data_IF_858201418185
#
_entry.id   IF_858201418185
#
_cell.length_a   1.000
_cell.length_b   1.000
_cell.length_c   1.000
_cell.angle_alpha   90.00
_cell.angle_beta   90.00
_cell.angle_gamma   90.00
#
_symmetry.space_group_name_H-M   'P 1'
#
loop_
_entity.id
_entity.type
_entity.pdbx_description
1 polymer ?
#
# COMPACT_ATOMS: atom_id res chain seq x y z
N UNK A 1 -1.05 3.08 -17.58
CA UNK A 1 -1.61 1.97 -18.49
C UNK A 1 -2.17 1.07 -17.52
N UNK A 2 -1.28 0.62 -16.42
CA UNK A 2 -1.78 -0.89 -15.64
C UNK A 2 -3.10 -0.27 -14.51
N UNK A 3 -2.98 0.54 -13.99
CA UNK A 3 -4.21 0.94 -13.34
C UNK A 3 -5.80 0.76 -14.04
N UNK A 4 -6.15 1.11 -14.97
CA UNK A 4 -7.46 0.75 -15.51
C UNK A 4 -7.57 -0.28 -15.83
N UNK A 5 -6.30 -1.06 -16.27
CA UNK A 5 -6.80 -3.05 -16.57
C UNK A 5 -6.70 -3.61 -15.15
N UNK A 6 -6.01 -3.27 -14.36
CA UNK A 6 -6.30 -3.83 -13.09
C UNK A 6 -8.02 -3.75 -12.48
N UNK A 7 -8.19 -2.02 -12.39
CA UNK A 7 -9.68 -1.74 -12.25
C UNK A 7 -10.48 -2.62 -12.81
N UNK A 8 -10.38 -2.77 -14.50
CA UNK A 8 -11.57 -3.63 -14.93
C UNK A 8 -11.56 -5.17 -14.59
N UNK A 9 -10.28 -5.70 -14.62
CA UNK A 9 -9.94 -6.73 -13.96
C UNK A 9 -10.97 -7.38 -12.43
N UNK A 10 -10.35 -6.32 -11.67
CA UNK A 10 -10.67 -6.19 -10.39
C UNK A 10 -12.87 -5.94 -10.68
N UNK A 11 -13.19 -5.56 -11.63
CA UNK A 11 -14.73 -5.59 -11.50
C UNK A 11 -15.15 -6.97 -12.24
N UNK A 12 -14.39 -7.42 -13.00
CA UNK A 12 -14.94 -8.71 -13.51
C UNK A 12 -14.81 -10.07 -12.53
N UNK A 13 -13.78 -9.81 -11.85
CA UNK A 13 -13.80 -10.76 -10.50
C UNK A 13 -14.69 -10.58 -9.82
N UNK A 14 -14.87 -9.88 -9.31
CA UNK A 14 -16.05 -9.12 -8.20
C UNK A 14 -17.45 -9.42 -8.78
N UNK A 15 -18.19 -9.59 -10.13
CA UNK A 15 -19.22 -9.71 -10.56
C UNK A 15 -19.21 -11.40 -11.10
N UNK A 16 -18.05 -11.86 -11.29
CA UNK A 16 -18.41 -13.72 -11.91
C UNK A 16 -17.07 -14.13 -11.04
N UNK A 17 -16.97 -14.36 -10.06
CA UNK A 17 -16.01 -15.18 -9.00
C UNK A 17 -14.67 -14.70 -9.69
N UNK A 18 -13.11 -15.57 -8.72
CA UNK A 18 -12.51 -16.04 -9.44
C UNK A 18 -12.02 -16.03 -10.78
N UNK A 19 -11.21 -15.91 -11.55
CA UNK A 19 -11.21 -15.62 -13.46
C UNK A 19 -9.44 -16.52 -13.81
N UNK A 20 -9.83 -16.98 -14.08
CA UNK A 20 -8.37 -17.38 -14.99
C UNK A 20 -7.84 -15.95 -15.84
N UNK A 21 -5.76 -16.16 -16.01
CA UNK A 21 -5.30 -15.30 -16.58
C UNK A 21 -5.65 -15.06 -18.20
N UNK A 22 -6.31 -16.20 -19.11
CA UNK A 22 -6.83 -16.48 -20.30
C UNK A 22 -8.06 -15.87 -20.52
N UNK A 23 -9.07 -16.13 -19.40
CA UNK A 23 -10.35 -15.18 -19.23
C UNK A 23 -10.29 -14.11 -19.36
N UNK A 24 -9.53 -13.42 -18.32
CA UNK A 24 -8.92 -12.28 -18.25
C UNK A 24 -8.88 -11.08 -19.72
N UNK A 25 -8.05 -12.35 -19.81
CA UNK A 25 -6.86 -11.92 -21.01
C UNK A 25 -8.23 -11.71 -22.57
N UNK A 26 -9.18 -12.73 -22.47
CA UNK A 26 -10.08 -12.32 -23.42
C UNK A 26 -10.86 -11.38 -23.35
N UNK A 27 -11.37 -11.00 -22.33
CA UNK A 27 -12.52 -10.19 -21.75
C UNK A 27 -11.36 -8.81 -21.91
N UNK A 28 -10.37 -8.47 -21.52
CA UNK A 28 -9.58 -7.36 -21.81
C UNK A 28 -9.47 -6.34 -23.39
N UNK A 29 -8.95 -7.66 -24.33
CA UNK A 29 -8.57 -7.69 -25.69
C UNK A 29 -10.13 -7.30 -25.83
N UNK A 30 -11.01 -8.07 -25.67
CA UNK A 30 -12.72 -7.50 -26.33
C UNK A 30 -13.07 -6.01 -25.76
N UNK A 31 -12.71 -5.10 -24.30
CA UNK A 31 -13.12 -4.43 -24.10
C UNK A 31 -11.69 -3.34 -24.84
N UNK A 32 -10.77 -3.57 -25.50
CA UNK A 32 -10.17 -2.80 -26.53
C UNK A 32 -8.84 -1.97 -24.98
N UNK A 33 -8.63 -2.52 -23.83
CA UNK A 33 -8.12 -2.21 -23.10
C UNK A 33 -6.02 -2.56 -23.05
N UNK A 34 -5.89 -3.08 -23.84
CA UNK A 34 -4.85 -3.72 -24.53
C UNK A 34 -4.81 -4.04 -26.04
N UNK A 35 -3.45 -3.59 -26.64
CA UNK A 35 -2.83 -4.38 -27.98
C UNK A 35 -1.78 -5.69 -27.86
N UNK A 36 -1.77 -5.51 -26.64
CA UNK A 36 -0.04 -6.41 -26.55
C UNK A 36 -0.90 -7.90 -27.25
N UNK A 37 0.58 -8.46 -28.37
CA UNK A 37 0.55 -9.39 -28.67
C UNK A 37 0.07 -10.91 -27.83
N UNK A 38 0.74 -11.05 -26.35
CA UNK A 38 0.67 -11.44 -25.49
C UNK A 38 -0.09 -11.30 -24.27
N UNK A 39 -1.39 -11.02 -24.48
CA UNK A 39 -2.04 -9.86 -23.17
C UNK A 39 -2.09 -11.08 -22.31
N UNK A 40 -2.09 -12.59 -21.84
CA UNK A 40 -2.27 -13.38 -20.55
C UNK A 40 -1.10 -13.30 -20.33
N UNK A 41 0.25 -12.94 -20.47
CA UNK A 41 1.29 -12.59 -19.18
C UNK A 41 1.43 -11.30 -18.94
N UNK A 42 1.00 -10.29 -19.66
CA UNK A 42 0.98 -8.83 -19.69
C UNK A 42 0.07 -8.72 -18.12
N UNK A 43 -1.24 -9.06 -18.48
CA UNK A 43 -2.38 -9.33 -17.34
C UNK A 43 -1.66 -10.20 -16.09
N UNK A 44 -1.18 -11.34 -16.30
CA UNK A 44 -0.21 -11.95 -14.83
C UNK A 44 0.41 -11.19 -14.35
N UNK A 45 1.02 -10.12 -15.14
CA UNK A 45 2.37 -8.95 -14.44
C UNK A 45 1.20 -8.20 -13.84
N UNK A 46 0.69 -7.95 -14.55
CA UNK A 46 0.02 -6.31 -13.62
C UNK A 46 -0.86 -6.68 -12.85
N UNK A 47 -1.49 -7.89 -12.63
CA UNK A 47 -2.37 -8.27 -11.50
C UNK A 47 -1.62 -8.94 -10.47
N UNK A 48 -0.47 -9.31 -10.54
CA UNK A 48 0.88 -9.63 -9.37
C UNK A 48 1.59 -8.99 -8.97
N UNK A 49 1.37 -7.53 -9.48
CA UNK A 49 1.87 -5.82 -9.00
C UNK A 49 1.32 -5.44 -8.23
N UNK A 50 -0.51 -5.97 -8.26
CA UNK A 50 -1.49 -5.20 -7.49
C UNK A 50 -1.47 -5.86 -6.62
N UNK A 51 -1.43 -5.01 -5.21
CA UNK A 51 -1.47 -5.39 -3.50
C UNK A 51 -2.67 -5.81 -3.51
N UNK A 52 -3.89 -5.45 -3.94
CA UNK A 52 -5.79 -5.86 -3.70
C UNK A 52 -5.99 -7.23 -4.68
N UNK A 53 -4.75 -7.89 -5.74
CA UNK A 53 -4.84 -8.89 -6.31
C UNK A 53 -4.40 -10.23 -6.15
N UNK A 54 -5.00 -11.38 -5.71
CA UNK A 54 -4.49 -12.65 -4.79
C UNK A 54 -4.40 -13.70 -6.38
N UNK A 55 -3.25 -13.94 -6.53
CA UNK A 55 -3.14 -15.42 -7.33
C UNK A 55 -3.49 -16.71 -6.56
N UNK A 56 -4.65 -17.49 -6.87
CA UNK A 56 -5.00 -18.16 -6.30
C UNK A 56 -3.78 -19.89 -6.41
N UNK A 57 -3.51 -20.97 -5.42
CA UNK A 57 -3.07 -22.28 -5.87
C UNK A 57 -3.28 -23.07 -7.32
N UNK A 58 -4.80 -22.40 -8.06
CA UNK A 58 -4.83 -23.46 -8.63
C UNK A 58 -5.03 -22.69 -10.14
N UNK A 59 -4.35 -21.07 -10.24
CA UNK A 59 -3.42 -20.59 -11.22
C UNK A 59 -4.64 -18.90 -11.22
N UNK A 60 -5.75 -19.25 -10.88
CA UNK A 60 -7.01 -18.29 -11.03
C UNK A 60 -6.63 -16.99 -10.22
N UNK A 61 -7.03 -15.78 -10.79
CA UNK A 61 -6.71 -14.36 -9.70
C UNK A 61 -8.35 -14.54 -9.05
N UNK A 62 -8.10 -13.65 -7.94
CA UNK A 62 -9.51 -12.96 -7.24
C UNK A 62 -8.82 -12.12 -6.58
N UNK A 63 -9.72 -11.07 -6.09
CA UNK A 63 -9.89 -9.73 -5.23
C UNK A 63 -9.49 -9.69 -3.49
N UNK A 64 -9.16 -8.80 -3.04
CA UNK A 64 -8.93 -8.90 -1.77
C UNK A 64 -10.32 -8.54 -1.67
N UNK A 65 -11.18 -7.54 -2.09
CA UNK A 65 -12.62 -7.44 -1.63
C UNK A 65 -13.43 -8.29 -1.79
N UNK A 66 -13.23 -9.41 -2.62
CA UNK A 66 -13.99 -10.51 -2.17
C UNK A 66 -14.02 -11.27 -1.02
N UNK A 67 -12.37 -11.65 -1.38
CA UNK A 67 -11.81 -12.39 0.38
C UNK A 67 -11.97 -11.95 1.30
N UNK A 68 -12.37 -10.82 1.54
CA UNK A 68 -12.96 -9.52 2.77
C UNK A 68 -14.31 -9.89 3.41
N UNK A 69 -15.23 -10.59 1.95
CA UNK A 69 -16.56 -10.68 2.08
C UNK A 69 -17.00 -11.37 3.45
N UNK A 70 -17.72 -10.45 4.58
CA UNK A 70 -18.00 -11.26 5.68
C UNK A 70 -16.64 -11.37 6.46
N UNK A 71 -15.78 -11.25 6.36
CA UNK A 71 -15.01 -11.32 6.88
C UNK A 71 -14.42 -10.07 8.34
N UNK A 72 -14.31 -10.63 9.53
CA UNK A 72 -14.52 -9.72 10.57
C UNK A 72 -12.89 -9.69 10.94
N UNK A 73 -12.45 -8.30 10.95
CA UNK A 73 -11.26 -7.89 11.67
C UNK A 73 -11.15 -7.45 13.14
N UNK A 74 -10.54 -7.38 13.74
CA UNK A 74 -11.16 -6.44 15.27
C UNK A 74 -9.14 -5.69 15.15
N UNK A 75 -10.18 -4.58 16.43
CA UNK A 75 -9.12 -3.61 16.62
C UNK A 75 -9.40 -3.26 18.11
N UNK A 76 -8.36 -3.12 19.07
CA UNK A 76 -8.30 -2.82 20.05
C UNK A 76 -8.00 -1.46 19.99
N UNK A 77 -9.30 -0.83 20.48
CA UNK A 77 -9.21 1.04 20.95
C UNK A 77 -8.29 1.12 21.82
N UNK A 78 -7.36 2.22 21.84
CA UNK A 78 -6.12 2.00 22.71
C UNK A 78 -6.65 3.10 23.59
N UNK A 79 -7.54 4.43 23.17
CA UNK A 79 -8.50 5.16 23.61
C UNK A 79 -9.27 5.76 23.32
N UNK A 80 -10.47 6.02 24.07
CA UNK A 80 -11.54 5.84 23.94
C UNK A 80 -12.44 6.98 22.96
N UNK A 81 -13.54 6.52 21.73
CA UNK A 81 -13.56 6.96 20.82
C UNK A 81 -14.91 7.95 20.30
N UNK A 82 -15.56 8.97 21.19
CA UNK A 82 -16.64 9.21 21.65
C UNK A 82 -16.12 11.07 20.71
N UNK A 83 -16.74 10.75 20.00
CA UNK A 83 -16.24 12.14 19.01
C UNK A 83 -15.22 12.14 18.04
N UNK A 84 -14.54 11.05 17.63
CA UNK A 84 -13.90 11.06 16.90
C UNK A 84 -13.84 10.53 16.03
N UNK A 85 -12.97 11.60 14.77
CA UNK A 85 -13.10 10.93 13.23
C UNK A 85 -12.23 10.15 12.64
N UNK A 86 -10.69 10.09 13.71
CA UNK A 86 -9.61 9.43 13.07
C UNK A 86 -9.23 8.44 13.85
N UNK A 87 -9.40 7.15 13.41
CA UNK A 87 -8.84 6.00 13.64
C UNK A 87 -7.50 5.40 13.43
N UNK A 88 -6.23 5.47 14.49
CA UNK A 88 -5.35 5.02 14.05
C UNK A 88 -5.26 3.41 13.59
N UNK A 89 -5.55 2.71 13.12
CA UNK A 89 -5.38 1.04 12.14
C UNK A 89 -3.54 0.82 12.68
N UNK A 90 -4.11 -0.19 13.16
CA UNK A 90 -3.15 -0.73 13.66
C UNK A 90 -2.75 -1.87 12.28
N UNK A 91 -1.51 -2.77 12.68
CA UNK A 91 -0.84 -3.90 11.66
C UNK A 91 -2.47 -4.92 11.30
N UNK A 92 -3.30 -5.82 12.66
CA UNK A 92 -4.49 -6.43 12.64
C UNK A 92 -5.21 -5.87 11.37
N UNK A 93 -5.22 -4.13 11.16
CA UNK A 93 -6.32 -4.09 9.55
C UNK A 93 -5.54 -3.71 8.54
N UNK A 94 -4.50 -3.62 8.26
CA UNK A 94 -3.28 -4.19 7.25
C UNK A 94 -4.07 -4.97 5.84
N UNK A 95 -4.42 -5.51 5.77
CA UNK A 95 -5.12 -5.79 4.33
C UNK A 95 -6.17 -4.77 4.08
N UNK A 96 -7.16 -4.02 4.86
CA UNK A 96 -8.06 -3.19 4.81
C UNK A 96 -7.08 -1.56 4.22
N UNK A 97 -6.17 -1.59 5.30
CA UNK A 97 -5.34 -0.61 4.40
C UNK A 97 -5.08 -0.19 2.67
N UNK A 98 -4.27 -1.70 2.86
CA UNK A 98 -4.00 -2.07 1.67
C UNK A 98 -5.41 -1.87 0.40
N UNK A 99 -6.47 -1.84 0.79
CA UNK A 99 -8.08 -2.22 -0.13
C UNK A 99 -8.11 -0.91 -0.01
N UNK A 100 -8.29 0.25 0.95
CA UNK A 100 -8.25 1.98 1.37
C UNK A 100 -7.56 2.72 0.28
N UNK A 101 -6.21 1.79 0.58
CA UNK A 101 -4.98 2.62 -0.44
C UNK A 101 -5.30 2.26 -2.03
N UNK A 102 -5.73 1.53 -2.10
CA UNK A 102 -5.74 0.96 -3.27
C UNK A 102 -6.96 1.78 -4.22
N UNK A 103 -8.12 1.79 -3.55
CA UNK A 103 -9.63 2.01 -3.62
C UNK A 103 -9.64 3.50 -3.44
N UNK A 104 -8.81 4.41 -2.59
CA UNK A 104 -8.70 5.76 -2.63
C UNK A 104 -9.68 6.29 -1.47
N UNK A 105 -10.76 5.81 -1.19
CA UNK A 105 -12.06 5.19 -0.11
C UNK A 105 -12.56 3.76 0.01
N UNK A 106 -13.49 3.94 1.24
CA UNK A 106 -14.31 2.42 2.00
C UNK A 106 -15.32 2.94 2.29
N UNK A 107 -16.27 2.47 0.90
CA UNK A 107 -17.89 3.12 1.82
C UNK A 107 -18.42 2.61 2.78
N UNK A 108 -19.22 3.33 3.79
CA UNK A 108 -19.49 3.11 5.07
C UNK A 108 -21.05 2.36 5.29
N UNK A 109 -21.53 0.96 5.86
CA UNK A 109 -22.74 1.09 5.80
C UNK A 109 -23.67 2.13 6.80
N UNK A 110 -22.60 2.88 7.46
CA UNK A 110 -23.31 3.73 8.08
C UNK A 110 -24.38 5.12 7.24
N UNK A 111 -23.30 5.07 6.33
CA UNK A 111 -23.06 6.07 5.29
C UNK A 111 -21.97 6.88 5.32
N UNK A 112 -21.67 7.73 4.75
CA UNK A 112 -20.35 8.21 4.14
C UNK A 112 -19.49 7.29 3.74
N UNK A 113 -17.87 7.73 3.34
CA UNK A 113 -16.90 7.31 3.34
C UNK A 113 -15.65 7.20 3.98
N UNK A 114 -15.12 6.44 4.76
CA UNK A 114 -13.69 6.26 5.14
C UNK A 114 -12.30 6.67 4.33
N UNK A 115 -11.37 7.30 4.89
CA UNK A 115 -10.31 7.74 3.57
C UNK A 115 -9.02 7.60 4.44
N UNK A 116 -7.81 7.04 4.08
CA UNK A 116 -6.43 6.81 4.24
C UNK A 116 -5.96 8.16 4.59
N UNK A 117 -5.73 8.96 5.30
CA UNK A 117 -4.62 9.92 5.55
C UNK A 117 -3.41 9.68 5.29
N UNK A 118 -2.88 10.38 3.90
CA UNK A 118 -1.66 10.14 3.81
C UNK A 118 -0.69 11.62 4.58
N UNK A 119 0.23 10.77 5.31
CA UNK A 119 1.10 11.00 6.14
C UNK A 119 2.08 10.35 6.98
N UNK A 120 2.84 10.76 7.47
CA UNK A 120 4.24 9.85 8.09
C UNK A 120 3.60 8.65 9.80
N UNK A 121 2.40 9.60 9.57
CA UNK A 121 1.96 8.67 10.92
C UNK A 121 0.40 7.96 10.91
N UNK A 122 -0.15 7.74 9.46
CA UNK A 122 -1.21 7.01 8.91
C UNK A 122 -2.21 7.42 9.56
N UNK A 123 -3.56 6.96 8.93
CA UNK A 123 -5.04 6.83 10.27
C UNK A 123 -6.01 7.21 8.78
N UNK A 124 -6.91 6.41 9.41
CA UNK A 124 -8.54 5.92 8.71
C UNK A 124 -9.02 7.39 8.79
N UNK A 125 -9.70 8.50 8.37
CA UNK A 125 -10.10 9.49 8.37
C UNK A 125 -11.96 9.08 8.23
N UNK A 126 -12.90 9.62 8.80
CA UNK A 126 -14.30 9.17 8.33
C UNK A 126 -15.35 10.34 8.90
N UNK A 127 -16.54 10.14 8.19
CA UNK A 127 -17.38 11.26 8.78
C UNK A 127 -17.64 11.59 9.91
N UNK A 128 -18.24 12.25 10.68
CA UNK A 128 -18.84 12.71 11.86
C UNK A 128 -19.61 11.25 12.23
N UNK A 129 -19.41 10.09 13.96
CA UNK A 129 -20.03 9.35 13.95
C UNK A 129 -19.85 7.80 13.51
N UNK A 130 -18.62 8.06 13.04
CA UNK A 130 -18.44 6.77 11.96
C UNK A 130 -18.14 5.77 12.41
N UNK A 131 -17.55 5.74 13.59
CA UNK A 131 -16.36 5.22 15.17
C UNK A 131 -17.67 4.80 15.83
N UNK A 132 -18.02 4.16 16.56
CA UNK A 132 -18.95 3.75 17.78
C UNK A 132 -18.41 4.06 18.87
N UNK A 133 -18.87 4.84 20.00
CA UNK A 133 -19.15 5.72 21.33
C UNK A 133 -18.41 4.15 21.87
N UNK A 134 -16.50 3.98 21.89
CA UNK A 134 -16.77 2.85 23.09
C UNK A 134 -15.31 3.32 24.20
N UNK A 135 -15.36 2.94 25.24
CA UNK A 135 -13.74 3.02 26.18
C UNK A 135 -13.21 2.66 25.66
N UNK A 136 -11.46 3.39 26.51
CA UNK A 136 -10.37 2.63 25.94
C UNK A 136 -10.31 1.80 25.92
N UNK A 137 -9.84 0.20 26.12
CA UNK A 137 -9.18 -1.08 25.83
C UNK A 137 -10.49 -1.75 25.17
N UNK A 138 -11.69 -1.37 24.85
CA UNK A 138 -12.66 -2.24 24.08
C UNK A 138 -12.23 -2.45 22.65
N UNK A 139 -12.96 -3.44 22.02
CA UNK A 139 -12.63 -3.77 20.47
C UNK A 139 -13.66 -2.96 19.53
N UNK A 140 -13.38 -3.43 18.39
CA UNK A 140 -14.14 -2.76 17.48
C UNK A 140 -14.12 -3.85 16.36
N UNK A 141 -14.90 -4.29 15.98
CA UNK A 141 -15.01 -5.46 14.61
C UNK A 141 -14.98 -4.47 13.46
N UNK A 142 -14.27 -4.37 12.28
CA UNK A 142 -14.50 -3.98 11.04
C UNK A 142 -14.73 -5.43 9.89
N UNK A 143 -16.13 -5.40 8.90
CA UNK A 143 -16.82 -6.19 9.03
C UNK A 143 -17.56 -5.40 7.31
N UNK A 144 -16.15 -6.23 6.43
CA UNK A 144 -16.86 -5.67 4.98
C UNK A 144 -17.68 -6.99 4.00
N UNK A 145 -18.76 -5.97 3.78
CA UNK A 145 -19.91 -6.76 3.30
C UNK A 145 -20.38 -5.97 2.21
N UNK A 146 -20.86 -6.72 0.98
CA UNK A 146 -21.25 -6.28 -0.25
C UNK A 146 -20.85 -4.65 -0.45
N UNK A 147 -19.18 -4.99 -0.42
CA UNK A 147 -18.51 -3.52 -0.88
C UNK A 147 -18.67 -2.39 0.13
N UNK A 148 -18.91 -2.84 1.41
CA UNK A 148 -19.48 -1.80 2.57
C UNK A 148 -18.35 -2.38 3.88
N UNK A 149 -17.89 -1.26 4.26
CA UNK A 149 -17.54 -1.75 5.76
C UNK A 149 -18.53 -1.14 6.85
N UNK A 150 -18.63 -2.09 7.71
CA UNK A 150 -19.03 -1.89 9.08
C UNK A 150 -18.35 -1.94 9.67
N UNK A 151 -18.48 -0.87 10.76
CA UNK A 151 -17.90 -0.76 12.44
C UNK A 151 -18.60 -1.11 13.36
N UNK A 152 -18.53 -1.95 14.26
CA UNK A 152 -19.10 -2.49 15.52
C UNK A 152 -18.36 -2.59 16.28
N UNK A 153 -18.88 -2.47 17.62
CA UNK A 153 -18.62 -3.02 18.67
C UNK A 153 -18.38 -4.24 19.19
N UNK A 154 -17.03 -4.67 19.45
CA UNK A 154 -17.37 -6.22 19.93
C UNK A 154 -18.30 -6.59 21.34
N UNK A 155 -18.96 -7.11 21.27
CA UNK A 155 -19.72 -7.03 22.70
C UNK A 155 -19.29 -8.47 23.81
N UNK A 156 -18.58 -9.27 23.51
CA UNK A 156 -18.11 -10.24 23.98
C UNK A 156 -16.85 -10.42 23.46
N UNK A 157 -15.49 -10.65 24.18
CA UNK A 157 -14.35 -10.43 23.98
C UNK A 157 -13.98 -11.39 23.56
N UNK A 158 -13.23 -12.17 21.96
CA UNK A 158 -12.91 -13.52 22.05
C UNK A 158 -11.70 -14.18 23.09
N UNK A 159 -11.73 -15.41 23.41
CA UNK A 159 -11.00 -15.88 23.93
C UNK A 159 -9.24 -15.90 22.68
N UNK A 160 -8.32 -15.45 23.34
CA UNK A 160 -6.87 -16.31 23.10
C UNK A 160 -6.66 -17.51 23.09
N UNK A 161 -7.46 -18.08 23.45
CA UNK A 161 -7.44 -19.50 23.91
C UNK A 161 -8.31 -20.69 23.44
N UNK A 162 -8.88 -20.18 21.90
CA UNK A 162 -10.11 -20.43 21.41
C UNK A 162 -9.18 -21.87 19.92
N UNK A 163 -9.77 -22.32 19.91
CA UNK A 163 -9.70 -23.07 18.72
C UNK A 163 -9.58 -22.72 17.17
N UNK A 164 -10.12 -21.36 17.11
CA UNK A 164 -10.40 -20.99 16.06
C UNK A 164 -9.40 -19.99 15.59
N UNK A 165 -8.61 -19.23 16.92
CA UNK A 165 -7.32 -18.22 17.10
C UNK A 165 -5.57 -19.49 16.97
N UNK A 166 -6.30 -20.85 17.21
CA UNK A 166 -5.23 -21.41 16.89
C UNK A 166 -5.15 -21.93 15.08
N UNK A 167 -6.80 -22.19 14.98
CA UNK A 167 -6.22 -22.73 13.64
C UNK A 167 -5.77 -21.75 12.63
N UNK A 168 -6.39 -20.51 13.01
CA UNK A 168 -5.50 -18.88 12.45
C UNK A 168 -4.14 -19.18 12.53
N UNK A 169 -3.60 -19.06 13.86
CA UNK A 169 -2.39 -19.20 14.22
C UNK A 169 -1.27 -20.60 13.33
N UNK A 170 -1.90 -21.42 13.28
CA UNK A 170 -1.28 -22.52 12.35
C UNK A 170 -1.38 -22.08 10.64
N UNK A 171 -2.44 -21.73 10.12
CA UNK A 171 -2.66 -21.11 8.96
C UNK A 171 -1.76 -20.08 8.47
N UNK A 172 -1.41 -18.73 9.46
CA UNK A 172 -0.69 -18.04 9.44
C UNK A 172 0.77 -18.33 9.65
N UNK A 173 1.18 -19.00 10.40
CA UNK A 173 2.75 -19.57 10.77
C UNK A 173 3.16 -20.31 9.46
N UNK A 174 2.14 -21.27 8.89
CA UNK A 174 2.88 -21.65 7.48
C UNK A 174 3.08 -20.86 6.13
N UNK A 175 2.53 -19.86 6.16
CA UNK A 175 2.19 -19.24 5.25
C UNK A 175 4.00 -17.97 5.56
N UNK A 176 4.18 -17.67 6.44
CA UNK A 176 4.94 -16.70 7.49
C UNK A 176 6.31 -17.76 6.95
N UNK A 177 6.37 -19.01 7.57
CA UNK A 177 7.64 -19.92 7.37
C UNK A 177 8.12 -20.21 5.90
N UNK A 178 7.25 -20.07 5.07
CA UNK A 178 7.32 -20.54 3.78
C UNK A 178 7.96 -19.33 3.00
N UNK A 179 7.77 -18.12 3.61
CA UNK A 179 8.58 -17.22 2.66
C UNK A 179 9.95 -16.64 3.15
N UNK A 180 11.06 -16.96 2.71
CA UNK A 180 12.45 -17.00 2.82
C UNK A 180 13.04 -15.34 3.71
N UNK A 181 12.43 -14.30 4.20
CA UNK A 181 12.60 -13.08 4.27
C UNK A 181 11.69 -12.80 5.84
N UNK A 182 11.54 -13.46 6.37
CA UNK A 182 11.13 -13.47 7.74
C UNK A 182 11.56 -12.23 8.69
N UNK A 183 13.19 -11.90 8.00
CA UNK A 183 13.94 -10.75 8.77
C UNK A 183 12.97 -9.08 8.26
N UNK A 184 12.13 -9.48 7.85
CA UNK A 184 11.42 -8.18 7.10
C UNK A 184 9.96 -7.96 7.67
N UNK A 185 9.98 -8.56 8.66
CA UNK A 185 8.40 -8.07 9.42
C UNK A 185 8.24 -6.63 9.56
N UNK A 186 9.21 -5.64 9.22
CA UNK A 186 9.46 -4.32 9.11
C UNK A 186 8.03 -3.49 8.57
N UNK A 187 6.99 -4.56 7.80
CA UNK A 187 5.96 -3.36 7.37
C UNK A 187 4.58 -4.20 7.62
N UNK A 188 3.82 -2.98 7.47
CA UNK A 188 2.70 -3.66 7.70
C UNK A 188 1.56 -4.47 6.19
N UNK A 189 2.28 -4.45 5.44
CA UNK A 189 2.25 -4.73 3.92
C UNK A 189 2.24 -6.36 3.77
N UNK A 190 3.01 -6.80 4.44
CA UNK A 190 3.40 -8.24 4.40
C UNK A 190 2.49 -8.93 5.22
N UNK A 191 1.83 -8.15 6.49
CA UNK A 191 0.97 -8.95 6.74
C UNK A 191 -0.63 -9.46 5.96
N UNK A 192 -0.89 -7.90 5.21
CA UNK A 192 -2.02 -7.75 4.54
C UNK A 192 -1.89 -9.01 3.54
N UNK A 193 -0.20 -9.34 3.00
CA UNK A 193 -0.35 -10.11 2.13
C UNK A 193 -0.83 -11.25 1.95
N UNK A 194 -0.15 -12.17 3.79
CA UNK A 194 -0.38 -13.18 4.64
C UNK A 194 -1.96 -13.84 4.94
N UNK A 195 -2.38 -12.57 4.80
CA UNK A 195 -3.70 -12.71 5.63
C UNK A 195 -4.78 -12.96 4.66
N UNK A 196 -4.17 -12.29 3.02
CA UNK A 196 -5.00 -12.35 2.10
C UNK A 196 -4.67 -13.81 1.29
N UNK A 197 -3.30 -14.43 1.31
CA UNK A 197 -3.10 -15.79 1.26
C UNK A 197 -3.63 -16.84 2.34
N UNK A 198 -3.80 -16.44 3.33
CA UNK A 198 -4.94 -17.20 4.70
C UNK A 198 -5.95 -17.65 4.12
N UNK A 199 -7.26 -16.78 3.58
CA UNK A 199 -8.68 -16.66 3.24
C UNK A 199 -8.14 -16.83 1.89
N UNK A 200 -7.40 -16.65 1.09
CA UNK A 200 -7.73 -17.70 0.16
C UNK A 200 -7.55 -19.40 0.03
N UNK A 201 -6.95 -19.71 0.86
CA UNK A 201 -7.19 -21.08 1.35
C UNK A 201 -7.93 -21.51 1.76
N UNK A 202 -8.18 -20.70 2.99
CA UNK A 202 -9.39 -20.55 4.48
C UNK A 202 -10.21 -19.90 4.60
N UNK A 203 -11.22 -19.89 3.23
CA UNK A 203 -12.21 -18.59 3.40
C UNK A 203 -13.01 -18.08 5.03
N UNK A 204 -13.65 -18.97 5.26
CA UNK A 204 -14.17 -19.08 6.80
C UNK A 204 -13.34 -18.67 7.61
N UNK A 205 -12.24 -18.34 7.85
CA UNK A 205 -10.56 -18.32 9.15
C UNK A 205 -11.46 -17.05 9.30
N UNK A 206 -12.20 -15.85 9.18
CA UNK A 206 -12.22 -14.64 9.99
C UNK A 206 -14.19 -14.41 9.89
N UNK A 207 -15.15 -15.34 9.88
CA UNK A 207 -16.38 -15.00 9.64
C UNK A 207 -16.99 -14.50 10.70
N UNK A 208 -15.98 -15.09 12.40
CA UNK A 208 -16.74 -14.41 13.44
C UNK A 208 -15.56 -13.81 13.98
N UNK A 209 -15.43 -12.42 15.18
CA UNK A 209 -14.88 -11.72 15.32
C UNK A 209 -14.04 -12.67 16.42
N UNK A 210 -12.39 -12.97 15.78
CA UNK A 210 -11.20 -13.15 16.97
C UNK A 210 -10.85 -12.27 17.38
N UNK A 211 -9.39 -12.37 18.68
CA UNK A 211 -8.68 -11.37 19.24
C UNK A 211 -8.15 -10.73 17.60
N UNK A 212 -7.40 -9.11 17.96
CA UNK A 212 -6.54 -8.52 17.19
C UNK A 212 -5.78 -9.29 16.69
N UNK A 213 -5.03 -9.32 15.39
CA UNK A 213 -4.52 -10.36 14.82
C UNK A 213 -2.90 -10.20 15.67
N UNK A 214 -2.40 -8.75 15.60
CA UNK A 214 -1.42 -8.73 16.18
C UNK A 214 -1.33 -9.10 17.70
N UNK A 215 -2.66 -8.90 18.64
CA UNK A 215 -2.55 -9.95 20.15
C UNK A 215 -2.31 -11.54 19.47
N UNK A 216 -3.05 -12.04 18.24
CA UNK A 216 -2.64 -13.32 18.36
C UNK A 216 -1.35 -13.52 17.69
N UNK A 217 -0.72 -13.11 17.45
CA UNK A 217 0.80 -13.16 16.99
C UNK A 217 1.39 -12.70 17.77
N UNK A 218 1.53 -12.31 19.17
CA UNK A 218 2.27 -11.80 19.48
C UNK A 218 3.50 -10.74 19.48
N UNK A 219 2.84 -9.85 18.29
CA UNK A 219 3.68 -8.40 17.70
C UNK A 219 3.59 -7.59 18.83
N UNK A 220 4.43 -7.77 20.03
CA UNK A 220 4.89 -6.71 20.74
C UNK A 220 4.47 -5.49 20.48
N UNK A 221 3.70 -4.85 21.99
CA UNK A 221 2.99 -3.58 22.16
C UNK A 221 4.31 -3.07 21.57
N UNK A 222 5.55 -2.77 21.87
CA UNK A 222 6.65 -1.77 21.77
C UNK A 222 6.98 -1.47 20.17
N UNK A 223 6.60 -2.51 19.19
CA UNK A 223 6.77 -1.97 17.51
C UNK A 223 5.80 -1.21 17.10
N UNK A 224 4.61 -1.06 17.37
CA UNK A 224 3.50 -0.62 16.40
C UNK A 224 2.50 0.85 17.44
N UNK A 225 2.65 0.69 19.00
CA UNK A 225 3.00 1.88 19.70
C UNK A 225 4.15 2.41 19.54
N UNK A 226 4.37 3.35 18.58
CA UNK A 226 5.62 4.25 18.08
C UNK A 226 5.55 4.62 19.49
N UNK A 227 5.90 4.30 20.64
CA UNK A 227 7.31 4.72 21.69
C UNK A 227 8.08 4.93 21.01
N UNK A 228 8.27 6.29 20.10
CA UNK A 228 9.32 6.79 19.95
C UNK A 228 10.50 7.05 20.87
N UNK A 229 11.78 6.27 21.14
CA UNK A 229 12.49 6.39 21.57
C UNK A 229 12.88 8.19 21.50
N UNK A 230 12.42 8.52 22.59
CA UNK A 230 13.11 9.78 22.43
C UNK A 230 14.53 9.48 22.06
N UNK A 231 15.13 9.55 21.18
CA UNK A 231 16.62 9.77 21.12
C UNK A 231 16.38 11.34 20.78
N UNK A 232 17.25 11.73 21.88
CA UNK A 232 17.66 13.02 22.56
C UNK A 232 18.45 13.66 20.69
N UNK A 233 17.40 14.80 20.45
CA UNK A 233 17.78 15.31 19.24
C UNK A 233 19.11 16.05 19.66
N UNK A 234 20.05 15.42 20.11
CA UNK A 234 21.81 15.62 19.87
C UNK A 234 21.97 16.37 18.64
N UNK A 235 21.73 16.99 17.63
CA UNK A 235 21.62 16.74 16.79
C UNK A 235 20.92 18.49 15.72
N UNK A 236 21.86 19.46 15.60
CA UNK A 236 21.75 20.46 15.40
C UNK A 236 20.82 20.24 13.73
N UNK A 237 19.91 20.92 13.02
CA UNK A 237 19.15 20.79 12.47
C UNK A 237 18.32 21.97 11.70
N UNK A 238 18.34 22.79 11.07
CA UNK A 238 18.01 24.25 10.78
C UNK A 238 16.58 24.04 10.82
N UNK A 239 16.13 24.16 12.14
CA UNK A 239 14.05 24.34 11.97
C UNK A 239 14.25 25.68 12.54
N UNK A 240 13.28 26.13 12.37
CA UNK A 240 12.04 27.17 12.61
C UNK A 240 12.29 26.83 14.19
N UNK A 241 12.70 27.93 15.17
CA UNK A 241 12.37 28.32 16.31
C UNK A 241 11.22 28.99 16.33
N UNK A 242 10.33 28.57 17.06
CA UNK A 242 8.87 28.74 17.56
C UNK A 242 8.87 29.42 19.19
N UNK A 243 8.74 30.60 19.36
CA UNK A 243 8.71 31.32 20.53
C UNK A 243 6.88 31.06 20.91
N UNK A 244 7.01 30.91 22.31
CA UNK A 244 5.98 31.03 22.96
C UNK A 244 6.18 31.69 24.18
N UNK A 245 5.21 33.50 23.44
CA UNK A 245 5.32 34.24 24.57
C UNK A 245 3.64 34.10 25.29
N UNK A 246 3.91 34.95 26.26
CA UNK A 246 3.09 34.86 27.41
C UNK A 246 2.21 33.54 28.29
N UNK A 247 3.41 32.58 27.95
CA UNK A 247 2.72 31.22 28.68
C UNK A 247 2.27 31.23 30.14
N UNK A 248 1.03 30.99 30.55
CA UNK A 248 0.78 31.39 32.07
C UNK A 248 1.96 30.56 33.19
N UNK A 249 2.15 31.00 34.04
CA UNK A 249 3.22 30.81 35.09
C UNK A 249 2.82 29.28 35.77
N UNK A 250 1.49 28.91 35.84
CA UNK A 250 1.41 27.73 36.34
C UNK A 250 1.13 26.46 35.19
N UNK A 251 1.35 26.60 34.08
CA UNK A 251 1.23 25.87 32.77
C UNK A 251 3.11 25.74 32.78
N UNK A 252 3.86 26.47 32.37
CA UNK A 252 5.15 26.44 32.75
C UNK A 252 6.03 26.16 33.85
N UNK A 253 5.22 26.01 35.02
CA UNK A 253 5.58 25.49 36.34
C UNK A 253 5.45 23.74 36.20
N UNK A 254 4.26 23.16 35.32
CA UNK A 254 3.47 22.13 35.16
C UNK A 254 4.31 21.47 33.94
N UNK A 255 4.56 21.65 33.30
CA UNK A 255 5.62 21.21 32.57
C UNK A 255 7.24 21.14 32.36
N UNK A 256 7.51 22.34 33.38
CA UNK A 256 8.98 21.74 34.00
C UNK A 256 9.17 20.36 34.84
N UNK A 257 7.82 20.74 35.74
CA UNK A 257 7.84 19.34 36.67
C UNK A 257 7.80 17.90 35.72
N UNK A 258 6.97 17.51 34.78
CA UNK A 258 6.46 16.87 34.08
C UNK A 258 7.82 16.84 33.11
N UNK A 259 8.65 17.33 32.98
CA UNK A 259 9.64 17.12 31.89
C UNK A 259 10.46 16.73 32.96
N UNK A 260 11.06 17.41 34.20
CA UNK A 260 11.41 16.54 34.98
C UNK A 260 11.79 15.23 35.27
N UNK A 261 10.45 14.43 35.58
CA UNK A 261 10.16 13.12 36.25
C UNK A 261 10.18 12.47 34.70
N UNK A 262 10.37 12.97 33.50
CA UNK A 262 10.47 11.92 32.18
C UNK A 262 11.85 12.30 31.79
N UNK A 263 13.00 13.15 32.64
CA UNK A 263 13.88 13.28 32.44
C UNK A 263 14.33 13.44 30.83
N UNK A 264 13.40 14.56 30.60
CA UNK A 264 13.47 15.50 29.33
C UNK A 264 13.43 17.04 29.39
N UNK A 265 14.19 17.91 28.73
CA UNK A 265 13.98 19.00 28.69
C UNK A 265 12.15 19.85 28.71
N UNK A 266 11.74 21.02 28.90
CA UNK A 266 10.71 21.22 28.77
C UNK A 266 10.35 21.76 27.52
N UNK A 267 11.28 22.05 26.66
CA UNK A 267 11.38 22.22 25.28
C UNK A 267 11.07 20.89 24.38
N UNK A 268 11.40 19.28 24.58
CA UNK A 268 11.30 18.24 23.95
C UNK A 268 9.86 17.97 24.51
N UNK A 269 9.72 18.08 25.90
CA UNK A 269 7.94 17.98 26.64
C UNK A 269 6.97 18.20 25.65
N UNK A 270 7.24 20.33 25.37
CA UNK A 270 6.16 20.67 24.91
C UNK A 270 6.39 20.40 23.37
N UNK A 271 7.03 20.19 22.35
CA UNK A 271 7.25 19.69 21.01
C UNK A 271 6.62 18.18 21.11
N UNK A 272 6.73 17.50 21.89
CA UNK A 272 6.00 15.91 21.94
C UNK A 272 4.67 16.52 22.33
N UNK A 273 4.24 17.20 23.30
CA UNK A 273 2.92 17.36 23.81
C UNK A 273 1.97 18.52 22.63
N UNK A 274 2.90 19.10 21.99
CA UNK A 274 2.01 20.21 20.67
C UNK A 274 1.88 18.94 19.06
N UNK A 275 3.01 18.07 19.40
CA UNK A 275 2.61 16.69 18.42
C UNK A 275 1.69 15.96 18.53
N UNK A 276 1.80 15.43 20.02
CA UNK A 276 0.30 14.88 20.81
C UNK A 276 -0.54 15.38 20.12
N UNK A 277 -1.03 16.62 20.93
CA UNK A 277 -1.82 17.32 20.39
C UNK A 277 -2.50 18.06 18.89
N UNK A 278 -1.45 18.28 17.92
CA UNK A 278 -1.75 17.99 16.70
C UNK A 278 -2.13 16.77 16.06
N UNK A 279 -1.94 15.96 16.76
CA UNK A 279 -2.16 14.87 16.17
C UNK A 279 -3.64 14.22 16.77
N UNK A 280 -4.37 14.63 18.35
CA UNK A 280 -5.42 14.43 18.57
C UNK A 280 -6.32 15.53 17.62
N UNK A 281 -5.93 16.46 17.45
CA UNK A 281 -7.10 17.75 17.13
C UNK A 281 -7.44 18.22 16.10
N UNK A 282 -7.70 16.76 14.79
CA UNK A 282 -8.83 17.08 13.82
C UNK A 282 -7.30 18.13 12.56
N UNK A 283 -6.70 18.93 12.53
CA UNK A 283 -6.07 19.41 11.56
C UNK A 283 -5.54 19.04 10.70
N UNK A 284 -4.47 17.73 11.08
CA UNK A 284 -4.16 17.33 9.41
C UNK A 284 -5.19 17.07 7.98
N UNK A 285 -6.40 16.93 8.91
CA UNK A 285 -7.27 16.50 7.71
C UNK A 285 -8.26 17.39 7.06
N UNK A 286 -7.85 18.99 7.15
CA UNK A 286 -7.93 20.02 6.75
C UNK A 286 -7.50 20.42 5.47
N UNK A 287 -6.02 19.86 4.88
CA UNK A 287 -5.69 20.28 3.90
C UNK A 287 -6.14 19.16 2.90
N UNK A 288 -6.31 17.83 3.61
CA UNK A 288 -7.08 16.83 2.39
C UNK A 288 -8.25 16.93 2.55
N UNK A 289 -9.06 17.36 3.40
CA UNK A 289 -10.91 17.33 3.27
C UNK A 289 -11.00 18.59 2.16
N UNK A 290 -10.23 19.65 2.50
CA UNK A 290 -10.02 20.98 2.02
C UNK A 290 -10.35 20.37 -0.06
N UNK A 291 -8.87 20.03 -0.07
CA UNK A 291 -8.62 19.36 -1.23
C UNK A 291 -9.37 18.28 -2.12
N UNK A 292 -10.44 17.44 -1.13
CA UNK A 292 -11.76 16.85 -1.82
C UNK A 292 -12.72 17.34 -1.35
N UNK A 293 -13.44 18.25 -0.82
CA UNK A 293 -14.55 18.92 -1.06
C UNK A 293 -14.44 20.32 -2.18
N UNK A 294 -13.08 20.38 -2.62
CA UNK A 294 -12.98 21.54 -3.10
C UNK A 294 -12.82 21.40 -4.96
N UNK A 295 -12.58 19.71 -4.91
CA UNK A 295 -12.19 19.14 -6.12
C UNK A 295 -13.87 17.95 -6.31
N UNK A 296 -14.94 18.61 -6.90
CA UNK A 296 -16.34 17.85 -6.97
C UNK A 296 -15.76 16.77 -8.08
N UNK A 297 -16.13 15.41 -7.41
CA UNK A 297 -16.47 14.71 -8.68
C UNK A 297 -16.55 15.01 -9.71
N UNK A 298 -15.85 15.06 -11.01
CA UNK A 298 -16.15 15.00 -12.42
C UNK A 298 -17.70 15.54 -12.77
N UNK A 299 -17.46 16.94 -12.61
CA UNK A 299 -18.76 17.70 -13.33
C UNK A 299 -18.19 17.23 -15.11
N UNK A 300 -18.98 16.21 -15.71
CA UNK A 300 -19.47 15.85 -16.97
C UNK A 300 -20.49 17.28 -17.05
N UNK A 301 -19.80 18.66 -17.50
CA UNK A 301 -20.35 19.31 -18.29
C UNK A 301 -19.75 19.29 -19.45
N UNK A 302 -20.56 19.36 -20.54
CA UNK A 302 -19.53 19.63 -22.24
C UNK A 302 -18.87 20.98 -22.01
N UNK A 303 -17.94 21.33 -22.49
CA UNK A 303 -17.13 22.48 -22.17
C UNK A 303 -18.20 23.20 -23.59
N UNK A 304 -18.54 24.22 -23.35
CA UNK A 304 -19.22 24.78 -24.53
C UNK A 304 -18.23 25.49 -25.64
N UNK A 305 -17.39 25.47 -25.19
CA UNK A 305 -15.99 26.32 -25.70
C UNK A 305 -15.05 25.28 -26.57
N UNK A 306 -15.37 24.34 -26.88
CA UNK A 306 -14.03 23.42 -27.24
C UNK A 306 -14.98 22.68 -28.52
N UNK A 307 -15.27 23.52 -29.45
CA UNK A 307 -15.29 23.74 -30.47
C UNK A 307 -14.08 23.13 -31.57
N UNK A 308 -14.46 21.74 -32.47
CA UNK A 308 -13.01 21.78 -33.14
C UNK A 308 -12.87 22.86 -34.43
N UNK A 309 -11.44 23.71 -34.56
CA UNK A 309 -11.29 24.56 -35.46
C UNK A 309 -11.63 23.57 -37.02
N UNK A 310 -12.47 23.48 -37.65
CA UNK A 310 -12.23 23.02 -38.80
C UNK A 310 -11.72 24.33 -39.56
N UNK A 311 -10.57 24.11 -40.45
CA UNK A 311 -9.43 24.33 -41.39
C UNK A 311 -10.72 24.46 -42.60
N UNK A 312 -11.29 25.51 -42.88
CA UNK A 312 -11.17 25.30 -44.87
C UNK A 312 -10.08 26.48 -44.92
N UNK A 313 -10.18 26.34 -46.58
CA UNK A 313 -8.64 26.60 -47.04
C UNK A 313 -9.28 28.27 -47.93
N UNK A 314 -8.65 29.53 -47.55
CA UNK A 314 -8.73 30.56 -48.39
C UNK A 314 -7.51 30.76 -49.51
N UNK A 315 -8.17 31.52 -50.63
CA UNK A 315 -7.63 31.66 -51.85
C UNK A 315 -7.14 32.81 -51.68
N UNK A 316 -5.88 32.76 -52.31
CA UNK A 316 -5.15 34.32 -52.70
C UNK A 316 -4.42 33.81 -54.07
N UNK A 317 -4.55 34.49 -55.30
CA UNK A 317 -4.05 34.72 -56.09
C UNK A 317 -3.45 35.86 -56.47
N UNK A 318 -2.22 35.68 -57.65
CA UNK A 318 -1.22 37.11 -58.05
C UNK A 318 -0.13 37.86 -57.39
N UNK A 319 1.04 38.12 -57.40
CA UNK A 319 1.69 38.39 -59.07
C UNK A 319 2.93 38.52 -59.12
N UNK A 320 4.04 38.52 -59.37
CA UNK A 320 4.24 38.02 -61.01
C UNK A 320 5.88 37.32 -60.70
N UNK A 321 6.64 37.14 -62.04
CA UNK A 321 8.06 36.63 -61.55
C UNK A 321 8.98 37.38 -62.11
N UNK A 322 10.36 37.23 -61.69
CA UNK A 322 11.78 37.71 -62.55
C UNK A 322 12.65 36.50 -62.78
N UNK A 323 13.14 36.71 -63.97
CA UNK A 323 13.81 35.84 -64.73
C UNK A 323 15.12 35.31 -64.79
N UNK A 324 15.66 34.16 -64.86
CA UNK A 324 17.11 33.92 -65.75
C UNK A 324 18.34 34.23 -64.17
N UNK A 325 19.37 33.22 -64.41
CA UNK A 325 20.17 32.50 -65.13
C UNK A 325 20.54 31.02 -65.11
N UNK A 326 20.61 30.33 -65.90
CA UNK A 326 21.42 29.37 -66.68
C UNK A 326 22.72 29.75 -66.41
N UNK A 327 23.03 28.07 -66.08
CA UNK A 327 24.54 27.11 -66.77
C UNK A 327 25.18 25.88 -65.74
N UNK A 328 25.09 25.01 -65.93
CA UNK A 328 25.98 23.91 -66.21
C UNK A 328 25.52 22.81 -65.93
N UNK A 329 25.29 21.79 -67.07
CA UNK A 329 25.75 20.21 -67.20
C UNK A 329 26.54 19.65 -67.52
N UNK A 330 27.57 18.53 -67.68
CA UNK A 330 26.71 17.43 -67.45
C UNK A 330 27.76 16.53 -66.59
N UNK A 331 27.31 14.96 -66.58
CA UNK A 331 27.46 13.29 -67.10
C UNK A 331 28.77 13.18 -65.93
N UNK A 332 28.91 11.72 -65.60
CA UNK A 332 29.43 10.72 -66.00
C UNK A 332 28.67 9.30 -65.35
N UNK A 333 28.36 8.46 -66.72
CA UNK A 333 28.54 6.93 -66.55
C UNK A 333 29.12 6.24 -65.67
N UNK A 334 28.76 5.16 -65.17
CA UNK A 334 28.06 3.86 -66.12
C UNK A 334 28.43 3.04 -65.12
N UNK A 335 27.92 1.21 -65.63
CA UNK A 335 27.35 0.47 -64.84
C UNK A 335 28.01 -0.80 -65.11
N UNK A 336 27.96 -2.41 -64.51
CA UNK A 336 28.86 -3.55 -64.59
C UNK A 336 28.02 -4.73 -63.50
N UNK A 337 27.49 -5.54 -63.45
CA UNK A 337 27.10 -6.74 -64.10
C UNK A 337 28.40 -7.59 -63.44
N UNK A 338 28.33 -9.29 -63.21
CA UNK A 338 26.89 -10.06 -62.99
C UNK A 338 28.23 -11.08 -62.39
N UNK A 339 27.78 -12.46 -61.85
CA UNK A 339 28.37 -13.53 -61.74
C UNK A 339 28.13 -14.08 -60.24
N UNK A 340 28.38 -15.36 -59.93
CA UNK A 340 27.54 -16.58 -60.04
C UNK A 340 27.69 -18.10 -58.82
N UNK A 341 27.27 -18.11 -58.48
CA UNK A 341 27.15 -19.03 -57.13
C UNK A 341 27.54 -20.48 -57.67
N UNK A 342 27.98 -21.83 -56.61
CA UNK A 342 27.38 -22.23 -55.53
C UNK A 342 28.27 -22.95 -54.53
N UNK A 343 27.73 -23.73 -53.44
CA UNK A 343 27.97 -24.75 -52.75
C UNK A 343 29.19 -25.29 -52.18
N UNK A 344 29.52 -25.53 -50.67
CA UNK A 344 28.83 -26.39 -50.09
C UNK A 344 29.15 -26.56 -48.43
N UNK A 345 28.26 -27.22 -47.48
CA UNK A 345 28.42 -27.81 -46.39
C UNK A 345 29.24 -27.14 -45.08
N UNK A 346 28.50 -27.93 -43.81
CA UNK A 346 29.01 -27.82 -42.38
C UNK A 346 29.59 -28.80 -42.23
N UNK A 347 29.90 -28.91 -40.18
CA UNK A 347 30.49 -28.07 -39.62
C UNK A 347 31.55 -28.63 -38.58
N UNK A 348 32.48 -27.91 -37.80
CA UNK A 348 33.05 -28.03 -36.47
C UNK A 348 32.62 -27.29 -35.23
N UNK A 349 32.64 -28.72 -34.43
CA UNK A 349 32.71 -27.88 -32.76
C UNK A 349 33.87 -27.74 -32.49
N UNK A 350 33.76 -26.69 -31.41
CA UNK A 350 35.29 -26.62 -30.38
C UNK A 350 34.45 -27.18 -29.23
N UNK A 351 35.54 -27.94 -28.38
CA UNK A 351 35.04 -28.00 -27.12
C UNK A 351 36.05 -27.01 -26.57
N UNK A 352 35.80 -25.96 -25.24
CA UNK A 352 36.67 -26.45 -24.32
C UNK A 352 37.38 -25.40 -24.20
N UNK A 353 38.27 -24.26 -23.31
CA UNK A 353 37.92 -24.18 -21.81
C UNK A 353 38.31 -22.67 -21.58
N UNK A 354 38.16 -22.03 -20.40
CA UNK A 354 39.10 -21.38 -19.27
C UNK A 354 38.85 -19.77 -20.11
N UNK A 355 38.47 -19.13 -18.49
CA UNK A 355 39.68 -17.73 -17.89
C UNK A 355 38.10 -16.63 -18.02
N UNK A 356 37.66 -16.26 -17.25
CA UNK A 356 37.40 -15.52 -16.73
C UNK A 356 37.09 -15.12 -15.52
N UNK A 357 38.23 -15.78 -14.16
CA UNK A 357 37.94 -15.33 -13.12
C UNK A 357 37.70 -13.81 -12.95
N UNK A 358 36.47 -13.46 -11.93
CA UNK A 358 36.70 -12.29 -11.18
C UNK A 358 35.41 -12.54 -10.18
N UNK A 359 35.69 -13.18 -8.35
CA UNK A 359 35.28 -13.38 -7.72
C UNK A 359 35.17 -12.18 -6.82
N UNK A 360 33.85 -11.15 -6.60
CA UNK A 360 33.52 -10.27 -5.46
C UNK A 360 33.10 -10.91 -4.37
N UNK A 361 34.34 -11.43 -2.94
CA UNK A 361 34.13 -11.70 -2.01
C UNK A 361 33.55 -11.15 -1.36
N UNK A 362 32.62 -11.76 -0.75
CA UNK A 362 31.83 -11.49 0.63
C UNK A 362 31.87 -12.83 1.43
N UNK A 363 32.94 -12.38 2.58
CA UNK A 363 33.15 -13.48 3.27
C UNK A 363 31.99 -13.89 4.49
N UNK A 364 31.13 -14.76 4.44
CA UNK A 364 30.78 -15.11 5.25
C UNK A 364 31.49 -15.11 6.81
N UNK A 365 30.71 -14.46 7.81
CA UNK A 365 31.52 -14.92 9.03
C UNK A 365 30.27 -15.41 9.90
N UNK A 366 30.68 -17.09 9.78
CA UNK A 366 29.86 -17.85 10.80
C UNK A 366 30.26 -17.47 12.09
N UNK A 367 29.27 -16.77 13.07
CA UNK A 367 29.72 -16.85 14.20
C UNK A 367 28.73 -18.26 15.10
N UNK A 368 29.60 -19.21 15.49
CA UNK A 368 29.05 -19.93 16.34
C UNK A 368 29.81 -19.29 17.48
N UNK A 369 29.06 -19.09 18.68
CA UNK A 369 29.13 -19.43 20.03
C UNK A 369 28.47 -18.65 20.83
N UNK A 370 27.29 -19.38 21.17
CA UNK A 370 25.81 -19.28 22.27
C UNK A 370 26.53 -19.63 23.23
N UNK A 371 27.05 -19.04 24.31
CA UNK A 371 27.48 -19.71 26.04
C UNK A 371 25.60 -19.90 26.39
N UNK A 372 25.36 -20.82 26.71
CA UNK A 372 24.29 -21.66 27.69
C UNK A 372 24.18 -20.69 28.96
N UNK A 373 23.93 -19.53 29.24
CA UNK A 373 23.33 -18.75 30.61
C UNK A 373 22.44 -18.29 30.88
N UNK A 374 22.01 -18.54 31.95
CA UNK A 374 20.55 -18.16 32.61
C UNK A 374 19.09 -18.83 32.58
N UNK A 375 19.33 -20.03 32.63
CA UNK A 375 18.13 -20.59 33.47
C UNK A 375 18.66 -20.51 35.24
N UNK A 376 18.48 -19.16 35.53
CA UNK A 376 18.10 -18.68 37.35
C UNK A 376 17.58 -17.09 37.30
N UNK A 377 16.17 -17.30 37.64
CA UNK A 377 16.00 -16.57 38.95
C UNK A 377 14.46 -16.82 38.84
N UNK A 378 13.97 -18.02 39.52
CA UNK A 378 12.82 -18.11 39.95
C UNK A 378 13.03 -18.59 41.38
N UNK A 379 12.68 -17.39 42.42
CA UNK A 379 12.13 -17.51 43.88
C UNK A 379 11.76 -16.19 44.43
N UNK A 380 10.76 -16.04 44.84
CA UNK A 380 10.12 -15.02 45.90
C UNK A 380 10.74 -14.64 47.41
N UNK A 381 10.70 -13.42 47.66
CA UNK A 381 10.86 -13.16 48.82
C UNK A 381 9.68 -13.64 49.84
N UNK A 382 9.63 -14.42 50.93
CA UNK A 382 8.98 -14.09 52.28
C UNK A 382 9.95 -12.70 52.63
#
# INVERSE_FOLDING_TARGET
MSKRLVIFCSDLINASGPQTPDDLGRQVLAAGLTKSTNPVTMIRTALRQSPVMVQLPDGRFDSARRMLDGVALTHRVRFATKGRQVLYAGPELSVLDQVLVHEGSLALTAGGAITSSLGEFGGWCGPPDWLPDVPADSLLAFRFRNGRLAVEPVTHEPSLKSSEVERLRLVLRRFLMTTDNLDHWRSHHTLGKVMLRALAEVPDLLLDPLPPLDEVLQLGDERWGRDWPVESVEGHHDGQRVVLDDVPSALAAALRRDADRLGVTTGELTVLLLSAATYRTAMPCRHDAQSAYLNPPFSNYPDPDNRPYAYAPEDREDEPPSKEDEVGNPDHTGPGDAEENPESDPPAKPDGSDDCEDSDDFEEVWIDDLPDAVLALKRRPE
#
